data_IF_842991446997
#
_entry.id   IF_842991446997
#
_cell.length_a   1.000
_cell.length_b   1.000
_cell.length_c   1.000
_cell.angle_alpha   90.00
_cell.angle_beta   90.00
_cell.angle_gamma   90.00
#
_symmetry.space_group_name_H-M   'P 1'
#
loop_
_entity.id
_entity.type
_entity.pdbx_description
1 polymer ?
#
# COMPACT_ATOMS: atom_id res chain seq x y z
N UNK A 1 0.87 9.68 -17.63
CA UNK A 1 0.98 8.72 -16.61
C UNK A 1 2.23 8.80 -15.91
N UNK A 2 1.19 8.56 -14.56
CA UNK A 2 1.55 8.83 -13.25
C UNK A 2 2.89 7.98 -12.65
N UNK A 3 3.77 8.89 -12.11
CA UNK A 3 5.04 8.76 -11.83
C UNK A 3 5.20 7.92 -10.44
N UNK A 4 4.06 7.75 -9.96
CA UNK A 4 3.38 7.09 -8.93
C UNK A 4 3.80 5.47 -8.48
N UNK A 5 5.17 5.17 -8.08
CA UNK A 5 5.21 3.69 -7.88
C UNK A 5 4.62 3.00 -5.93
N UNK A 6 5.44 1.66 -6.10
CA UNK A 6 4.33 1.22 -4.80
C UNK A 6 5.75 0.61 -3.90
N UNK A 7 5.98 -0.11 -3.08
CA UNK A 7 7.44 -0.87 -2.73
C UNK A 7 6.80 -1.10 -1.22
N UNK A 8 7.64 -2.59 -0.76
CA UNK A 8 7.00 -3.01 0.68
C UNK A 8 8.33 -2.16 1.97
N UNK A 9 7.80 -2.42 2.71
CA UNK A 9 9.18 -1.73 3.90
C UNK A 9 8.52 -2.41 5.12
N UNK A 10 9.54 -3.10 5.77
CA UNK A 10 10.77 -2.97 5.35
C UNK A 10 11.60 -3.79 4.20
N UNK A 11 10.74 -4.45 3.77
CA UNK A 11 10.68 -5.98 2.51
C UNK A 11 9.62 -6.56 2.76
N UNK A 12 9.28 -7.43 0.94
CA UNK A 12 8.54 -8.28 0.81
C UNK A 12 8.12 -9.34 1.50
N UNK A 13 9.50 -10.07 2.23
CA UNK A 13 8.97 -11.25 3.21
C UNK A 13 8.66 -10.85 4.25
N UNK A 14 8.73 -9.98 5.27
CA UNK A 14 8.59 -9.46 6.64
C UNK A 14 6.76 -8.59 6.16
N UNK A 15 6.66 -8.15 5.07
CA UNK A 15 5.36 -7.74 4.41
C UNK A 15 4.22 -8.80 4.35
N UNK A 16 4.61 -9.57 3.65
CA UNK A 16 3.58 -10.53 2.68
C UNK A 16 4.09 -11.95 2.81
N UNK A 17 5.35 -12.11 3.51
CA UNK A 17 6.38 -13.58 3.25
C UNK A 17 5.57 -14.66 3.50
N UNK A 18 4.68 -14.61 4.66
CA UNK A 18 3.40 -15.76 5.02
C UNK A 18 2.22 -15.75 4.31
N UNK A 19 2.00 -14.98 3.66
CA UNK A 19 0.50 -15.20 2.91
C UNK A 19 0.61 -16.28 1.32
N UNK A 20 -0.31 -16.65 1.26
CA UNK A 20 -0.73 -17.74 -0.20
C UNK A 20 -0.10 -16.80 -1.25
N UNK A 21 0.17 -17.14 -2.46
CA UNK A 21 0.61 -16.70 -3.46
C UNK A 21 -0.66 -15.87 -4.39
N UNK A 22 -1.84 -16.23 -3.82
CA UNK A 22 -2.97 -15.60 -4.26
C UNK A 22 -3.23 -14.20 -3.73
N UNK A 23 -3.01 -14.38 -2.43
CA UNK A 23 -3.26 -13.03 -1.43
C UNK A 23 -2.40 -11.74 -1.78
N UNK A 24 -0.78 -12.83 -2.06
CA UNK A 24 0.44 -11.84 -2.25
C UNK A 24 -0.34 -11.11 -3.73
N UNK A 25 -0.80 -11.64 -5.01
CA UNK A 25 -0.84 -10.98 -6.07
C UNK A 25 -2.36 -9.70 -5.75
N UNK A 26 -3.13 -10.16 -4.68
CA UNK A 26 -4.12 -8.73 -4.43
C UNK A 26 -3.96 -8.09 -3.89
N UNK A 27 -2.66 -8.31 -3.04
CA UNK A 27 -2.31 -6.93 -2.00
C UNK A 27 -1.09 -6.54 -3.06
N UNK A 28 -0.69 -6.88 -4.23
CA UNK A 28 0.42 -6.19 -5.36
C UNK A 28 -0.35 -5.65 -6.05
N UNK A 29 -1.87 -5.78 -6.42
CA UNK A 29 -2.87 -5.47 -7.33
C UNK A 29 -3.60 -4.21 -6.01
N UNK A 30 -3.60 -4.39 -5.16
CA UNK A 30 -4.29 -3.12 -4.10
C UNK A 30 -3.17 -2.23 -4.20
N UNK A 31 -1.66 -1.94 -3.87
CA UNK A 31 -0.75 -1.72 -3.79
C UNK A 31 -0.95 -0.58 -5.07
N UNK A 32 -0.86 -0.94 -6.39
CA UNK A 32 -0.88 -0.21 -7.84
C UNK A 32 -2.43 0.41 -7.48
N UNK A 33 -3.31 0.05 -7.25
CA UNK A 33 -4.62 0.91 -6.86
C UNK A 33 -4.62 1.92 -6.16
N UNK A 34 -3.62 1.60 -4.82
CA UNK A 34 -3.29 2.77 -3.62
C UNK A 34 -2.83 4.13 -4.35
N UNK A 35 -1.39 3.68 -5.09
CA UNK A 35 -0.29 4.40 -6.27
C UNK A 35 -0.85 5.52 -7.46
N UNK A 36 -2.01 4.82 -7.75
CA UNK A 36 -2.96 5.35 -8.66
C UNK A 36 -3.51 6.36 -8.05
N UNK A 37 -4.44 5.90 -6.94
CA UNK A 37 -5.17 6.97 -6.43
C UNK A 37 -4.03 8.04 -5.53
N UNK A 38 -2.86 7.64 -5.11
CA UNK A 38 -2.13 8.59 -5.24
C UNK A 38 -1.86 9.91 -6.22
N UNK A 39 -1.49 9.11 -7.06
CA UNK A 39 -1.15 10.31 -8.20
C UNK A 39 -1.91 11.55 -8.58
N UNK A 40 -3.42 10.93 -8.31
CA UNK A 40 -4.61 11.31 -8.99
C UNK A 40 -4.63 12.61 -7.46
N UNK A 41 -4.73 12.04 -6.01
CA UNK A 41 -4.77 13.06 -4.80
C UNK A 41 -3.64 13.66 -4.73
N UNK A 42 -2.61 14.03 -5.09
CA UNK A 42 -1.45 14.71 -4.94
C UNK A 42 -1.26 15.35 -6.72
N UNK A 43 -2.00 16.04 -7.13
CA UNK A 43 -1.83 16.81 -8.32
C UNK A 43 -0.59 18.03 -7.86
N UNK A 44 0.48 17.65 -8.48
CA UNK A 44 1.12 19.01 -8.37
C UNK A 44 2.64 18.80 -7.39
N UNK A 45 3.55 19.56 -6.97
CA UNK A 45 4.47 19.37 -5.92
C UNK A 45 4.18 19.96 -4.85
N UNK A 46 4.42 19.12 -3.65
CA UNK A 46 4.30 19.78 -1.95
C UNK A 46 4.81 20.62 -1.81
N UNK A 47 4.49 21.87 -1.45
CA UNK A 47 4.95 22.59 -0.76
C UNK A 47 6.38 22.53 -0.22
N UNK A 48 7.34 23.03 0.24
CA UNK A 48 8.60 22.65 0.86
C UNK A 48 8.12 22.48 2.27
N UNK A 49 7.11 22.92 3.37
CA UNK A 49 6.89 22.84 4.20
C UNK A 49 6.27 21.97 4.84
N UNK A 50 5.15 21.09 3.62
CA UNK A 50 4.38 19.80 4.18
C UNK A 50 5.72 18.65 4.63
N UNK A 51 4.88 17.92 5.43
CA UNK A 51 5.22 16.79 5.81
C UNK A 51 5.56 16.14 4.07
N UNK A 52 6.26 15.45 3.18
CA UNK A 52 6.73 14.93 2.45
C UNK A 52 6.23 13.43 2.50
N UNK A 53 5.93 12.78 3.66
CA UNK A 53 5.39 11.85 4.29
C UNK A 53 3.85 11.85 4.68
N UNK A 54 2.81 11.01 4.61
CA UNK A 54 1.80 10.87 5.19
C UNK A 54 1.85 9.76 6.18
N UNK A 55 0.76 10.53 7.12
CA UNK A 55 0.67 9.19 8.84
C UNK A 55 0.32 7.87 7.68
N UNK A 56 0.17 6.72 8.62
CA UNK A 56 -0.23 5.60 8.37
C UNK A 56 -1.03 5.59 8.07
N UNK A 57 -1.74 5.48 6.58
CA UNK A 57 -3.26 5.33 6.43
C UNK A 57 -3.34 3.20 6.33
N UNK A 58 -4.79 3.06 6.66
CA UNK A 58 -5.14 1.79 6.04
C UNK A 58 -6.03 1.58 5.05
N UNK A 59 -6.72 0.71 4.54
CA UNK A 59 -7.14 0.38 3.54
C UNK A 59 -7.56 -1.04 3.57
N UNK A 60 -9.17 -1.18 3.86
CA UNK A 60 -9.73 -2.68 4.19
C UNK A 60 -10.20 -3.25 2.86
N UNK A 61 -9.97 -4.33 1.78
CA UNK A 61 -10.92 -4.54 0.96
C UNK A 61 -11.09 -6.39 1.36
N UNK A 62 -11.97 -6.68 1.36
CA UNK A 62 -12.73 -7.90 1.63
C UNK A 62 -12.06 -8.87 2.68
N UNK A 63 -11.00 -9.34 2.43
CA UNK A 63 -10.45 -10.16 3.61
C UNK A 63 -9.01 -9.65 4.19
N UNK A 64 -8.65 -9.02 3.35
CA UNK A 64 -7.29 -7.75 3.85
C UNK A 64 -7.35 -6.96 3.54
N UNK A 65 -6.55 -6.17 4.94
CA UNK A 65 -6.16 -4.98 4.97
C UNK A 65 -4.37 -4.55 4.89
N UNK A 66 -4.53 -3.41 4.10
CA UNK A 66 -3.14 -3.07 3.76
C UNK A 66 -2.87 -1.51 4.90
N UNK A 67 -1.59 -1.80 5.89
CA UNK A 67 -1.30 -0.25 6.02
C UNK A 67 -0.26 0.26 5.27
N UNK A 68 0.02 1.45 4.58
CA UNK A 68 0.49 1.78 4.14
C UNK A 68 0.88 3.43 4.53
N UNK A 69 1.86 4.14 3.90
CA UNK A 69 2.57 5.44 3.83
C UNK A 69 2.47 6.08 2.06
N UNK A 70 2.24 7.34 2.34
CA UNK A 70 2.01 8.29 1.06
C UNK A 70 3.41 8.89 1.00
N UNK A 71 4.55 8.34 0.17
CA UNK A 71 6.00 9.43 0.14
C UNK A 71 5.59 10.40 -1.08
N UNK A 72 4.82 11.72 -1.10
CA UNK A 72 4.70 12.48 -2.09
C UNK A 72 5.98 13.14 -2.82
N UNK A 73 7.68 13.44 -2.04
CA UNK A 73 8.65 13.46 -2.73
C UNK A 73 9.10 11.97 -3.65
N UNK A 74 8.97 10.95 -3.06
CA UNK A 74 9.87 9.75 -4.17
C UNK A 74 8.37 9.44 -4.62
N UNK A 75 7.09 10.26 -5.12
CA UNK A 75 6.16 9.44 -5.47
C UNK A 75 6.07 8.35 -5.77
N UNK A 76 5.60 7.37 -4.11
CA UNK A 76 6.10 5.80 -3.48
C UNK A 76 4.99 6.13 -2.80
N UNK A 77 4.13 4.84 -2.95
CA UNK A 77 3.23 4.10 -1.70
C UNK A 77 3.83 2.82 -0.94
N UNK A 78 4.86 2.95 0.46
CA UNK A 78 5.21 2.51 0.49
C UNK A 78 4.08 1.39 1.76
N UNK A 79 3.87 0.06 1.86
CA UNK A 79 2.96 -0.81 1.89
C UNK A 79 3.68 -1.67 3.14
N UNK A 80 2.94 -1.11 4.09
CA UNK A 80 3.64 -1.14 5.93
C UNK A 80 3.33 -2.39 6.33
N UNK A 81 2.53 -2.67 5.91
CA UNK A 81 1.89 -4.23 7.20
C UNK A 81 0.41 -4.95 5.95
N UNK A 82 0.49 -6.04 5.86
CA UNK A 82 -0.65 -6.91 5.50
C UNK A 82 -0.95 -7.23 6.84
N UNK A 83 -2.52 -7.97 6.71
CA UNK A 83 -3.12 -8.66 7.21
C UNK A 83 -4.10 -9.45 6.19
N UNK A 84 -4.05 -10.01 6.17
CA UNK A 84 -5.28 -11.24 5.59
C UNK A 84 -6.20 -11.98 6.90
N UNK A 85 -7.66 -12.20 6.66
CA UNK A 85 -7.84 -13.01 7.18
C UNK A 85 -8.45 -14.47 6.79
N UNK A 86 -7.69 -15.52 6.98
CA UNK A 86 -8.55 -16.66 6.39
C UNK A 86 -10.11 -17.03 6.55
N UNK A 87 -10.31 -17.38 5.14
CA UNK A 87 -11.56 -17.82 5.37
C UNK A 87 -12.04 -18.70 6.49
N UNK A 88 -13.52 -18.43 7.39
CA UNK A 88 -13.35 -19.14 8.23
C UNK A 88 -13.93 -20.16 8.45
N UNK A 89 -13.14 -21.65 8.65
CA UNK A 89 -13.15 -22.86 8.38
C UNK A 89 -13.79 -23.54 9.38
N UNK A 90 -15.67 -22.90 9.17
CA UNK A 90 -16.67 -23.77 9.63
C UNK A 90 -18.21 -24.32 9.13
N UNK A 91 -17.92 -25.77 9.23
CA UNK A 91 -18.40 -26.41 8.96
C UNK A 91 -20.07 -25.95 8.59
#
# INVERSE_FOLDING_TARGET
MTDWTWEYLPDAEQVVGGLDPEVKQDVERLAGRLADAASVRHLGDPRIEESGVSRLLDHAEGRLIVWYQEHRRLAVVFVVRVQHWPADPRP
#
